data_IF_262876571996
#
_entry.id   IF_262876571996
#
_cell.length_a   1.000
_cell.length_b   1.000
_cell.length_c   1.000
_cell.angle_alpha   90.00
_cell.angle_beta   90.00
_cell.angle_gamma   90.00
#
_symmetry.space_group_name_H-M   'P 1'
#
loop_
_entity.id
_entity.type
_entity.pdbx_description
1 polymer ?
#
# COMPACT_ATOMS: atom_id res chain seq x y z
N UNK A 1 -0.59 16.89 5.81
CA UNK A 1 -0.41 17.78 4.45
C UNK A 1 0.72 17.10 3.93
N UNK A 2 -0.02 16.36 2.48
CA UNK A 2 1.29 15.80 2.04
C UNK A 2 1.31 16.45 0.39
N UNK A 3 2.35 17.02 0.38
CA UNK A 3 3.00 17.98 -0.97
C UNK A 3 3.76 17.35 -2.17
N UNK A 4 2.99 17.21 -2.74
CA UNK A 4 3.58 16.26 -4.07
C UNK A 4 4.47 17.24 -4.90
N UNK A 5 5.56 17.26 -4.34
CA UNK A 5 6.94 17.85 -5.08
C UNK A 5 6.95 17.73 -6.22
N UNK A 6 6.87 18.51 -7.19
CA UNK A 6 7.12 18.07 -8.90
C UNK A 6 8.43 18.77 -8.63
N UNK A 7 9.99 18.30 -8.28
CA UNK A 7 11.25 18.29 -8.85
C UNK A 7 11.76 17.89 -9.44
N UNK A 8 12.22 19.01 -10.85
CA UNK A 8 13.48 18.45 -11.11
C UNK A 8 14.64 19.41 -10.80
N UNK A 9 15.80 18.75 -10.54
CA UNK A 9 16.96 19.21 -9.55
C UNK A 9 17.30 18.58 -8.01
N UNK A 10 17.21 18.02 -7.74
CA UNK A 10 19.08 17.84 -6.84
C UNK A 10 19.15 16.43 -6.60
N UNK A 11 20.17 16.15 -7.03
CA UNK A 11 21.66 15.17 -7.10
C UNK A 11 21.93 15.77 -5.67
N UNK A 12 22.44 14.50 -4.93
CA UNK A 12 23.08 14.55 -3.82
C UNK A 12 22.68 15.40 -2.89
N UNK A 13 21.60 14.48 -2.07
CA UNK A 13 21.26 14.37 -0.53
C UNK A 13 20.93 12.52 -0.31
N UNK A 14 21.26 12.05 0.48
CA UNK A 14 21.26 10.98 1.43
C UNK A 14 19.82 10.54 0.58
N UNK A 15 19.73 8.94 -0.07
CA UNK A 15 18.36 8.77 -0.33
C UNK A 15 17.11 8.83 0.35
N UNK A 16 16.31 9.83 0.30
CA UNK A 16 15.34 9.74 0.97
C UNK A 16 14.84 8.51 0.71
N UNK A 17 13.99 7.67 1.53
CA UNK A 17 13.19 6.85 1.53
C UNK A 17 11.33 7.45 1.12
N UNK A 18 11.60 8.60 0.02
CA UNK A 18 10.23 9.09 -0.42
C UNK A 18 9.85 8.31 -1.64
N UNK A 19 8.14 7.70 -1.62
CA UNK A 19 7.81 7.26 -2.65
C UNK A 19 7.58 8.40 -3.55
N UNK A 20 8.16 8.35 -4.43
CA UNK A 20 8.05 9.02 -6.14
C UNK A 20 7.21 8.43 -7.00
N UNK A 21 6.01 9.02 -7.41
CA UNK A 21 5.07 9.24 -8.19
C UNK A 21 5.55 9.85 -9.65
N UNK A 22 6.19 8.61 -10.74
CA UNK A 22 7.02 9.55 -11.78
C UNK A 22 5.63 8.96 -13.05
N UNK A 23 4.64 10.28 -13.57
CA UNK A 23 4.18 9.89 -14.85
C UNK A 23 4.62 10.69 -15.84
N UNK A 24 5.87 10.85 -16.13
CA UNK A 24 6.92 11.67 -17.08
C UNK A 24 6.66 10.81 -18.42
N UNK A 25 6.29 9.24 -18.41
CA UNK A 25 5.79 8.84 -19.41
C UNK A 25 4.31 9.01 -20.20
N UNK A 26 3.50 9.16 -19.19
CA UNK A 26 2.27 9.85 -19.94
C UNK A 26 2.22 10.81 -20.85
N UNK A 27 3.45 11.68 -20.81
CA UNK A 27 3.12 12.72 -21.59
C UNK A 27 2.76 12.69 -23.23
N UNK A 28 2.90 11.74 -23.48
CA UNK A 28 2.86 11.09 -25.51
C UNK A 28 1.00 11.03 -25.42
N UNK A 29 0.31 10.96 -24.22
CA UNK A 29 -1.27 10.40 -23.83
C UNK A 29 -2.34 11.46 -23.16
N UNK A 30 -1.35 11.76 -22.36
CA UNK A 30 -2.13 12.89 -21.19
C UNK A 30 -1.26 14.55 -21.63
N UNK A 31 -1.76 14.91 -21.91
CA UNK A 31 -1.63 16.91 -22.30
C UNK A 31 -1.62 17.50 -20.96
N UNK A 32 -0.36 18.37 -20.61
CA UNK A 32 -0.63 19.08 -19.51
C UNK A 32 -1.77 20.26 -19.28
N UNK A 33 -2.40 20.17 -20.08
CA UNK A 33 -3.41 20.90 -19.97
C UNK A 33 -4.96 20.12 -19.48
N UNK A 34 -4.68 19.03 -19.95
CA UNK A 34 -5.50 17.98 -18.98
C UNK A 34 -5.36 17.89 -17.47
N UNK A 35 -4.42 17.78 -17.25
CA UNK A 35 -3.88 17.96 -16.11
C UNK A 35 -4.58 18.89 -15.03
N UNK A 36 -4.36 20.09 -15.55
CA UNK A 36 -4.41 21.39 -14.58
C UNK A 36 -5.81 21.60 -15.11
N UNK A 37 -6.63 21.09 -15.96
CA UNK A 37 -7.71 21.03 -16.04
C UNK A 37 -8.60 20.50 -15.05
N UNK A 38 -8.21 19.11 -14.79
CA UNK A 38 -8.83 17.94 -13.92
C UNK A 38 -7.95 18.42 -12.19
N UNK A 39 -7.50 19.48 -11.90
CA UNK A 39 -6.91 19.54 -10.87
C UNK A 39 -8.28 20.18 -9.80
N UNK A 40 -9.48 21.12 -10.31
CA UNK A 40 -10.29 21.38 -9.38
C UNK A 40 -11.37 20.26 -9.21
N UNK A 41 -11.98 19.39 -10.06
CA UNK A 41 -12.45 18.17 -10.06
C UNK A 41 -11.92 17.57 -8.62
N UNK A 42 -10.37 16.99 -8.93
CA UNK A 42 -9.70 15.94 -8.05
C UNK A 42 -9.94 16.95 -6.68
N UNK A 43 -9.69 18.26 -6.18
CA UNK A 43 -9.61 18.72 -5.24
C UNK A 43 -10.58 18.35 -4.56
N UNK A 44 -12.00 18.88 -4.97
CA UNK A 44 -13.44 18.95 -4.94
C UNK A 44 -13.73 17.35 -4.24
N UNK A 45 -13.42 16.46 -4.92
CA UNK A 45 -13.20 14.63 -4.88
C UNK A 45 -12.40 14.34 -3.49
N UNK A 46 -11.13 14.95 -3.16
CA UNK A 46 -10.57 15.01 -1.88
C UNK A 46 -11.22 15.62 -1.08
N UNK A 47 -11.96 16.80 -0.60
CA UNK A 47 -12.68 17.14 -0.02
C UNK A 47 -13.79 16.43 0.31
N UNK A 48 -14.40 16.08 -0.65
CA UNK A 48 -15.68 15.11 -0.26
C UNK A 48 -15.36 13.42 0.49
N UNK A 49 -14.22 13.34 0.23
CA UNK A 49 -13.60 12.01 0.50
C UNK A 49 -13.12 12.24 1.97
N UNK A 50 -12.19 13.46 2.68
CA UNK A 50 -11.69 13.80 3.73
C UNK A 50 -12.48 14.03 4.63
N UNK A 51 -13.28 14.58 4.26
CA UNK A 51 -14.53 15.19 5.12
C UNK A 51 -15.87 14.11 5.43
N UNK A 52 -15.59 13.26 4.58
CA UNK A 52 -16.63 11.62 4.91
C UNK A 52 -18.33 12.37 4.25
N UNK A 53 -18.32 12.66 3.37
CA UNK A 53 -19.73 13.74 3.36
C UNK A 53 -20.82 13.13 2.13
N UNK A 54 -19.48 12.23 0.68
CA UNK A 54 -20.13 11.15 0.00
C UNK A 54 -20.61 10.23 0.09
N UNK A 55 -21.32 9.78 -1.22
CA UNK A 55 -22.02 8.58 -1.26
C UNK A 55 -20.92 6.97 -0.50
N UNK A 56 -21.22 6.54 0.26
CA UNK A 56 -20.76 5.03 0.96
C UNK A 56 -19.71 5.64 1.81
N UNK A 57 -19.61 6.69 2.42
CA UNK A 57 -19.41 7.12 3.84
C UNK A 57 -18.68 6.42 4.63
N UNK A 58 -19.61 5.18 5.06
CA UNK A 58 -19.66 3.88 5.84
C UNK A 58 -18.96 3.10 5.65
N UNK A 59 -17.89 3.03 4.63
CA UNK A 59 -16.81 2.24 4.28
C UNK A 59 -15.48 3.06 3.97
N UNK A 60 -15.35 4.14 4.76
CA UNK A 60 -13.86 4.55 5.22
C UNK A 60 -13.37 4.70 5.95
N UNK A 61 -13.63 3.42 6.85
CA UNK A 61 -12.49 3.41 7.91
C UNK A 61 -10.92 2.88 7.49
N UNK A 62 -11.03 2.45 6.27
CA UNK A 62 -9.57 2.35 5.51
C UNK A 62 -8.44 3.45 5.76
N UNK A 63 -8.95 4.75 5.81
CA UNK A 63 -8.71 6.27 5.42
C UNK A 63 -7.55 6.28 6.56
N UNK A 64 -8.29 6.18 7.81
CA UNK A 64 -7.65 6.43 9.26
C UNK A 64 -6.88 5.22 9.49
N UNK A 65 -6.94 4.04 9.30
CA UNK A 65 -6.65 2.72 9.50
C UNK A 65 -5.06 2.66 9.80
N UNK A 66 -4.31 3.47 8.71
CA UNK A 66 -2.62 3.34 9.05
C UNK A 66 -1.93 3.83 10.22
N UNK A 67 -2.80 4.69 10.63
CA UNK A 67 -2.88 5.54 12.34
C UNK A 67 -3.60 5.50 13.12
N UNK A 68 -4.83 4.76 13.13
CA UNK A 68 -5.77 4.77 14.10
C UNK A 68 -6.29 3.39 13.71
N UNK A 69 -5.39 2.72 14.14
CA UNK A 69 -5.94 0.93 14.40
C UNK A 69 -5.88 0.46 15.61
N UNK A 70 -6.98 -0.59 16.02
CA UNK A 70 -6.33 -1.35 17.17
C UNK A 70 -5.13 -1.38 17.71
N UNK A 71 -4.66 -1.30 18.96
CA UNK A 71 -3.04 -1.89 19.18
C UNK A 71 -2.93 -3.09 19.84
N UNK A 72 -4.53 -3.01 20.00
CA UNK A 72 -4.18 -4.98 21.09
C UNK A 72 -4.47 -5.70 19.70
N UNK A 73 -5.47 -5.55 19.11
CA UNK A 73 -5.69 -6.23 17.95
C UNK A 73 -4.21 -6.78 16.86
N UNK A 74 -3.86 -5.74 16.94
CA UNK A 74 -2.14 -5.64 16.21
C UNK A 74 -1.43 -6.29 16.66
N UNK A 75 -1.15 -6.32 18.47
CA UNK A 75 -0.60 -7.58 19.11
C UNK A 75 -1.18 -9.01 19.12
N UNK A 76 -2.02 -9.14 19.12
CA UNK A 76 -3.12 -10.44 18.90
C UNK A 76 -2.70 -11.01 17.70
N UNK A 77 -2.47 -10.58 16.63
CA UNK A 77 -2.32 -10.53 15.19
C UNK A 77 -0.30 -10.98 15.07
N UNK A 78 0.33 -10.25 15.61
CA UNK A 78 1.65 -10.53 15.74
C UNK A 78 1.65 -12.22 16.49
N UNK A 79 1.03 -11.94 17.77
CA UNK A 79 1.43 -13.58 18.48
C UNK A 79 0.73 -14.67 18.06
N UNK A 80 -0.08 -14.34 17.14
CA UNK A 80 -0.78 -15.65 16.49
C UNK A 80 -0.02 -15.87 14.76
N UNK A 81 0.68 -14.76 14.27
CA UNK A 81 2.04 -15.09 13.01
C UNK A 81 3.01 -15.62 13.96
N UNK A 82 3.58 -15.20 15.11
CA UNK A 82 4.70 -16.08 15.64
C UNK A 82 4.33 -18.06 16.10
N UNK A 83 2.82 -17.63 16.71
CA UNK A 83 2.75 -19.21 16.46
C UNK A 83 2.83 -19.82 15.70
N UNK A 84 1.75 -19.30 14.27
CA UNK A 84 2.04 -20.06 13.11
C UNK A 84 3.34 -20.51 12.38
N UNK A 85 4.52 -19.33 12.88
CA UNK A 85 5.94 -19.77 12.53
C UNK A 85 6.41 -20.73 12.67
N UNK A 86 6.32 -20.84 14.17
CA UNK A 86 6.87 -21.77 15.01
C UNK A 86 6.29 -23.36 14.96
N UNK A 87 5.22 -23.74 14.59
CA UNK A 87 3.88 -24.94 14.71
C UNK A 87 3.59 -24.76 13.20
N UNK A 88 4.16 -24.58 11.91
CA UNK A 88 3.64 -25.16 10.84
C UNK A 88 4.77 -24.85 9.90
N UNK A 89 4.36 -25.63 8.75
CA UNK A 89 5.09 -25.78 7.66
C UNK A 89 4.83 -25.14 6.59
N UNK A 90 3.32 -24.28 6.31
CA UNK A 90 2.76 -24.23 5.43
C UNK A 90 1.61 -23.49 5.70
N UNK A 91 1.38 -22.27 5.66
CA UNK A 91 0.28 -21.57 5.51
C UNK A 91 -0.59 -21.45 4.14
N UNK A 92 -1.63 -21.83 3.89
CA UNK A 92 -2.72 -22.23 2.89
C UNK A 92 -3.41 -20.93 3.40
N UNK A 93 -3.35 -19.56 2.10
CA UNK A 93 -4.68 -18.81 1.91
C UNK A 93 -5.49 -18.80 0.95
N UNK A 94 -7.10 -19.49 1.62
CA UNK A 94 -8.47 -19.11 0.79
C UNK A 94 -8.74 -18.00 0.69
N UNK A 95 -8.94 -17.13 -0.31
CA UNK A 95 -9.61 -16.47 -0.98
C UNK A 95 -9.88 -15.82 -1.88
N UNK A 96 -11.06 -15.32 -2.31
CA UNK A 96 -11.05 -14.07 -3.97
C UNK A 96 -10.80 -13.04 -3.82
N UNK A 97 -10.64 -12.78 -5.15
CA UNK A 97 -10.35 -11.39 -5.01
C UNK A 97 -9.63 -10.59 -3.99
N UNK A 98 -9.82 -9.62 -3.47
CA UNK A 98 -9.62 -8.39 -2.52
C UNK A 98 -9.44 -9.22 -1.01
N UNK A 99 -9.93 -10.21 -1.12
CA UNK A 99 -9.71 -11.14 0.75
C UNK A 99 -8.31 -11.35 0.18
N UNK A 100 -7.65 -12.28 -0.92
CA UNK A 100 -6.21 -12.09 -0.76
C UNK A 100 -5.56 -11.20 -1.42
N UNK A 101 -5.17 -10.66 -2.73
CA UNK A 101 -4.53 -10.11 -3.38
C UNK A 101 -3.69 -9.34 -2.54
N UNK A 102 -4.35 -8.53 -2.10
CA UNK A 102 -3.70 -7.89 -0.97
C UNK A 102 -2.37 -8.16 -0.07
N UNK A 103 -2.96 -9.00 0.30
CA UNK A 103 -1.86 -9.98 0.93
C UNK A 103 -0.77 -10.42 0.54
N UNK A 104 -1.34 -10.87 -0.96
CA UNK A 104 -0.16 -11.56 -1.80
C UNK A 104 0.25 -10.68 -2.54
N UNK A 105 0.19 -9.48 -2.67
CA UNK A 105 1.12 -8.29 -3.00
C UNK A 105 2.57 -7.96 -1.60
N UNK A 106 1.81 -7.93 -1.04
CA UNK A 106 2.78 -7.54 0.58
C UNK A 106 3.82 -8.93 -0.06
N UNK A 107 3.32 -10.03 0.15
CA UNK A 107 4.15 -11.21 0.40
C UNK A 107 5.22 -12.03 -0.53
N UNK A 108 4.46 -10.83 -2.17
CA UNK A 108 5.54 -11.08 -3.28
C UNK A 108 6.38 -9.94 -3.34
N UNK A 109 5.87 -8.43 -2.97
CA UNK A 109 7.11 -7.78 -2.93
C UNK A 109 8.04 -7.83 -1.50
N UNK A 110 7.75 -8.39 -0.59
CA UNK A 110 8.51 -8.40 0.91
C UNK A 110 9.54 -9.98 0.39
N UNK A 111 9.06 -10.56 -0.20
CA UNK A 111 9.69 -11.90 -0.28
C UNK A 111 10.43 -12.64 -1.69
N UNK A 112 11.48 -12.96 -2.25
CA UNK A 112 12.28 -13.60 -2.62
C UNK A 112 10.85 -14.10 -3.90
N UNK A 113 11.09 -14.30 -5.18
CA UNK A 113 10.16 -14.73 -5.91
C UNK A 113 9.63 -16.58 -6.61
N UNK A 114 10.68 -16.96 -5.96
CA UNK A 114 10.76 -18.43 -5.56
C UNK A 114 10.68 -19.00 -4.14
N UNK A 115 10.48 -17.80 -3.37
CA UNK A 115 10.52 -18.44 -2.05
C UNK A 115 9.76 -20.00 -1.66
N UNK A 116 8.97 -20.10 -2.23
CA UNK A 116 7.95 -21.12 -1.94
C UNK A 116 8.95 -22.65 -2.19
N UNK A 117 9.86 -22.00 -3.42
CA UNK A 117 10.57 -23.75 -3.67
C UNK A 117 12.27 -23.38 -2.87
N UNK A 118 12.35 -22.67 -2.01
CA UNK A 118 13.83 -22.64 -0.95
C UNK A 118 13.78 -23.91 -0.45
N UNK A 119 14.86 -24.43 0.26
CA UNK A 119 14.83 -24.78 1.52
C UNK A 119 14.14 -24.74 2.52
N UNK A 120 13.57 -25.16 3.29
CA UNK A 120 13.40 -25.01 4.91
C UNK A 120 14.66 -24.10 5.48
N UNK A 121 15.52 -24.36 5.54
CA UNK A 121 16.08 -24.04 6.42
C UNK A 121 16.56 -22.27 5.78
N UNK A 122 16.50 -22.10 4.20
CA UNK A 122 16.11 -20.78 4.22
C UNK A 122 15.41 -19.81 4.12
N UNK A 123 13.91 -20.49 4.63
CA UNK A 123 13.03 -19.82 4.74
C UNK A 123 12.84 -18.96 5.94
N UNK A 124 12.07 -18.01 5.76
CA UNK A 124 11.43 -17.11 7.59
C UNK A 124 10.36 -17.48 8.20
N UNK A 125 9.51 -18.05 6.63
CA UNK A 125 8.04 -17.72 7.46
C UNK A 125 8.03 -19.48 6.83
N UNK A 126 6.71 -20.05 7.11
CA UNK A 126 5.99 -21.06 6.40
C UNK A 126 5.84 -20.78 4.84
#
# INVERSE_FOLDING_TARGET
MYEIYLTQEKENEAMSRELVFDYSKTAGFIREEEIVNMKKAVLGAKEVLTEKTGAGNDFLGWIDLPVDYDKDEFDRIKKAAEKIKGDSDVLLVIGIGGSYLGARAAIEFLSHSFYNVLPKGERKTP
#
